data_IF_367822822687
#
_entry.id   IF_367822822687
#
_cell.length_a   1.000
_cell.length_b   1.000
_cell.length_c   1.000
_cell.angle_alpha   90.00
_cell.angle_beta   90.00
_cell.angle_gamma   90.00
#
_symmetry.space_group_name_H-M   'P 1'
#
loop_
_entity.id
_entity.type
_entity.pdbx_description
1 polymer ?
#
# COMPACT_ATOMS: atom_id res chain seq x y z
N UNK A 1 -5.66 -18.22 18.27
CA UNK A 1 -6.30 -16.92 19.61
C UNK A 1 -6.50 -15.94 18.60
N UNK A 2 -7.81 -14.93 18.81
CA UNK A 2 -8.20 -14.72 18.09
C UNK A 2 -7.68 -12.88 18.18
N UNK A 3 -7.40 -11.98 17.57
CA UNK A 3 -6.99 -10.65 17.38
C UNK A 3 -7.97 -9.50 17.48
N UNK A 4 -7.71 -8.59 18.44
CA UNK A 4 -8.70 -7.45 17.67
C UNK A 4 -8.11 -6.16 16.95
N UNK A 5 -8.64 -5.34 16.32
CA UNK A 5 -7.90 -4.58 15.75
C UNK A 5 -9.38 -2.95 16.32
N UNK A 6 -8.63 -2.00 16.10
CA UNK A 6 -9.16 -0.66 16.84
C UNK A 6 -8.83 0.80 15.73
N UNK A 7 -9.92 1.63 15.63
CA UNK A 7 -9.82 2.86 14.98
C UNK A 7 -8.73 3.62 16.10
N UNK A 8 -8.37 4.95 15.46
CA UNK A 8 -7.96 6.05 16.07
C UNK A 8 -8.87 6.51 17.22
N UNK A 9 -10.23 6.14 17.31
CA UNK A 9 -11.18 6.72 18.06
C UNK A 9 -11.63 5.69 18.81
N UNK A 10 -11.25 4.66 18.79
CA UNK A 10 -10.94 3.21 20.03
C UNK A 10 -12.20 2.43 19.62
N UNK A 11 -12.77 2.24 18.54
CA UNK A 11 -13.71 1.47 18.08
C UNK A 11 -12.92 0.28 17.33
N UNK A 12 -13.87 -1.02 17.82
CA UNK A 12 -13.41 -2.19 17.29
C UNK A 12 -13.68 -2.19 16.24
N UNK A 13 -12.65 -2.93 14.82
CA UNK A 13 -12.82 -2.84 13.24
C UNK A 13 -13.22 -4.48 13.02
N UNK A 14 -13.45 -5.13 12.52
CA UNK A 14 -14.12 -6.13 12.09
C UNK A 14 -13.15 -6.66 10.40
N UNK A 15 -12.70 -7.63 10.22
CA UNK A 15 -11.95 -7.55 9.00
C UNK A 15 -12.91 -7.69 7.87
N UNK A 16 -14.03 -7.60 7.90
CA UNK A 16 -14.72 -6.86 6.83
C UNK A 16 -15.06 -5.69 6.84
N UNK A 17 -14.62 -4.91 8.00
CA UNK A 17 -14.58 -3.48 7.86
C UNK A 17 -12.61 -2.35 7.26
N UNK A 18 -12.29 -3.54 7.01
CA UNK A 18 -10.85 -3.55 6.64
C UNK A 18 -11.31 -4.17 4.94
N UNK A 19 -11.87 -4.77 4.66
CA UNK A 19 -12.06 -5.84 3.43
C UNK A 19 -13.02 -4.68 2.86
N UNK A 20 -13.62 -3.89 3.64
CA UNK A 20 -14.50 -2.65 2.80
C UNK A 20 -13.63 -1.78 2.81
N UNK A 21 -13.57 -1.61 1.10
CA UNK A 21 -12.71 -0.16 1.07
C UNK A 21 -13.54 0.61 0.43
N UNK A 22 -14.87 0.62 0.78
CA UNK A 22 -15.83 1.53 0.89
C UNK A 22 -16.17 2.69 2.17
N UNK A 23 -15.06 3.39 3.10
CA UNK A 23 -15.31 3.76 4.25
C UNK A 23 -15.24 5.30 3.11
N UNK A 24 -14.44 5.68 1.94
CA UNK A 24 -14.35 6.61 0.78
C UNK A 24 -14.66 5.84 -0.61
N UNK A 25 -14.73 5.04 -0.72
CA UNK A 25 -15.28 3.96 -2.06
C UNK A 25 -16.98 4.62 -2.16
N UNK A 26 -17.56 5.64 -2.52
CA UNK A 26 -19.61 4.84 -2.53
C UNK A 26 -19.48 4.12 -3.37
N UNK A 27 -20.56 3.35 -2.73
CA UNK A 27 -20.92 1.88 -3.06
C UNK A 27 -20.70 1.56 -4.49
N UNK A 28 -19.68 0.35 -4.73
CA UNK A 28 -19.41 0.40 -5.78
C UNK A 28 -18.17 0.52 -6.56
N UNK A 29 -17.79 1.84 -6.39
CA UNK A 29 -16.62 2.59 -6.34
C UNK A 29 -15.09 2.01 -6.39
N UNK A 30 -14.27 1.83 -7.30
CA UNK A 30 -13.37 1.40 -7.76
C UNK A 30 -12.20 2.29 -7.08
N UNK A 31 -11.15 1.53 -5.81
CA UNK A 31 -10.45 2.50 -5.20
C UNK A 31 -9.05 3.54 -6.17
N UNK A 32 -9.11 3.02 -7.65
CA UNK A 32 -8.78 4.11 -8.52
C UNK A 32 -9.24 5.19 -8.27
N UNK A 33 -10.85 4.90 -8.89
CA UNK A 33 -11.31 6.35 -8.80
C UNK A 33 -11.59 6.90 -7.87
N UNK A 34 -11.80 6.60 -6.37
CA UNK A 34 -11.65 7.31 -5.29
C UNK A 34 -10.50 8.00 -4.77
N UNK A 35 -9.39 7.55 -5.39
CA UNK A 35 -8.16 8.29 -5.67
C UNK A 35 -8.16 9.43 -6.32
N UNK A 36 -8.43 9.26 -7.77
CA UNK A 36 -8.26 10.19 -8.30
C UNK A 36 -9.28 11.39 -8.19
N UNK A 37 -10.95 10.86 -7.69
CA UNK A 37 -11.83 11.55 -7.45
C UNK A 37 -10.82 12.54 -6.06
N UNK A 38 -10.55 12.04 -5.53
CA UNK A 38 -9.71 12.87 -4.04
C UNK A 38 -8.67 14.06 -4.60
N UNK A 39 -7.54 13.31 -5.41
CA UNK A 39 -6.37 13.73 -5.20
C UNK A 39 -5.90 14.08 -6.51
N UNK A 40 -7.03 13.55 -7.75
CA UNK A 40 -6.28 13.72 -8.86
C UNK A 40 -5.90 14.81 -9.99
N UNK A 41 -6.83 15.82 -9.25
CA UNK A 41 -6.39 17.50 -9.74
C UNK A 41 -5.31 17.89 -9.36
N UNK A 42 -5.02 17.75 -8.23
CA UNK A 42 -3.49 18.30 -7.49
C UNK A 42 -2.80 17.87 -7.72
N UNK A 43 -2.68 16.37 -8.14
CA UNK A 43 -1.69 15.68 -8.21
C UNK A 43 -1.32 15.26 -10.25
N UNK A 44 -1.94 16.04 -10.57
CA UNK A 44 -2.25 15.58 -12.08
C UNK A 44 -2.37 14.30 -12.69
N UNK A 45 -3.23 13.69 -12.35
CA UNK A 45 -3.47 11.88 -12.18
C UNK A 45 -4.97 12.23 -12.95
N UNK A 46 -4.83 11.09 -13.49
CA UNK A 46 -5.96 10.35 -13.90
C UNK A 46 -5.98 8.65 -13.90
N UNK A 47 -7.22 7.52 -14.20
CA UNK A 47 -6.98 6.75 -14.24
C UNK A 47 -6.38 6.09 -15.46
N UNK A 48 -5.23 5.42 -15.97
CA UNK A 48 -4.98 5.15 -17.18
C UNK A 48 -6.16 4.50 -18.11
N UNK A 49 -6.55 4.74 -19.58
CA UNK A 49 -7.40 4.78 -19.88
C UNK A 49 -7.25 3.33 -20.13
N UNK A 50 -5.74 2.60 -20.81
CA UNK A 50 -5.75 1.66 -20.92
C UNK A 50 -6.35 0.29 -20.19
N UNK A 51 -6.77 0.76 -18.76
CA UNK A 51 -7.71 -0.46 -17.84
C UNK A 51 -9.35 -0.63 -18.21
N UNK A 52 -9.69 0.36 -19.39
CA UNK A 52 -10.83 -0.54 -19.97
C UNK A 52 -11.12 -1.33 -20.62
N UNK A 53 -9.41 -1.55 -21.11
CA UNK A 53 -9.63 -2.82 -22.08
C UNK A 53 -8.66 -4.10 -21.75
N UNK A 54 -7.78 -3.21 -20.71
CA UNK A 54 -6.57 -4.27 -19.95
C UNK A 54 -6.27 -3.92 -18.54
N UNK A 55 -7.17 -5.02 -17.91
CA UNK A 55 -7.51 -5.03 -16.45
C UNK A 55 -5.58 -5.00 -15.71
N UNK A 56 -4.81 -5.63 -16.41
CA UNK A 56 -3.14 -5.65 -16.07
C UNK A 56 -2.71 -4.32 -16.24
N UNK A 57 -3.26 -2.88 -17.10
CA UNK A 57 -2.52 -2.26 -17.23
C UNK A 57 -2.24 -1.72 -16.04
N UNK A 58 -0.96 -0.73 -16.13
CA UNK A 58 -1.05 0.25 -14.50
C UNK A 58 -1.77 1.45 -14.14
N UNK A 59 -2.20 1.44 -13.09
CA UNK A 59 -3.39 2.04 -12.50
C UNK A 59 -3.43 3.43 -12.67
N UNK A 60 -2.70 4.34 -13.29
CA UNK A 60 -2.94 5.74 -13.65
C UNK A 60 -2.10 6.53 -14.62
N UNK A 61 -2.40 7.62 -14.89
CA UNK A 61 -1.17 7.99 -15.83
C UNK A 61 -1.19 9.89 -15.17
N UNK A 62 -0.19 9.93 -15.04
CA UNK A 62 0.79 11.74 -14.16
C UNK A 62 0.85 12.18 -16.22
N UNK A 63 0.29 13.67 -15.91
CA UNK A 63 0.48 14.70 -16.69
C UNK A 63 -0.25 13.67 -18.42
N UNK A 64 -1.16 12.84 -18.25
CA UNK A 64 -1.90 12.78 -19.48
C UNK A 64 -0.32 11.25 -20.33
N UNK A 65 0.85 11.41 -19.45
CA UNK A 65 1.36 10.55 -20.29
C UNK A 65 2.70 9.40 -19.54
N UNK A 66 2.79 10.02 -18.25
CA UNK A 66 3.91 9.55 -16.96
C UNK A 66 3.17 8.24 -16.89
N UNK A 67 3.43 7.27 -16.50
CA UNK A 67 3.02 5.92 -16.38
C UNK A 67 2.96 5.68 -14.63
N UNK A 68 1.79 5.36 -14.16
CA UNK A 68 2.21 5.15 -13.05
C UNK A 68 0.79 4.27 -12.23
N UNK A 69 1.37 3.63 -11.09
CA UNK A 69 0.36 2.68 -10.11
C UNK A 69 0.83 2.95 -8.93
N UNK A 70 -0.77 2.67 -8.26
CA UNK A 70 -1.72 3.08 -6.89
C UNK A 70 -0.91 1.58 -5.91
N UNK A 71 -0.81 2.14 -4.88
CA UNK A 71 -0.75 1.37 -3.52
C UNK A 71 -1.47 1.85 -2.47
N UNK A 72 -2.44 1.24 -2.80
CA UNK A 72 -3.27 1.78 -1.51
C UNK A 72 -2.97 0.78 0.33
N UNK A 73 -2.46 1.25 1.08
CA UNK A 73 -2.26 0.63 2.56
C UNK A 73 -3.21 0.80 3.76
N UNK A 74 -4.48 0.54 4.12
CA UNK A 74 -5.07 1.26 5.36
C UNK A 74 -5.01 0.11 6.96
N UNK A 75 -4.34 -0.77 6.85
CA UNK A 75 -3.82 -1.39 8.21
C UNK A 75 -2.25 -1.44 7.92
N UNK A 76 -1.54 -1.03 9.11
CA UNK A 76 -0.18 -0.68 9.46
C UNK A 76 0.16 -2.72 9.38
N UNK A 77 1.76 -2.61 9.06
CA UNK A 77 2.27 -3.95 9.60
C UNK A 77 2.69 -3.69 10.78
N UNK A 78 1.76 -3.84 11.98
CA UNK A 78 1.97 -4.04 13.62
C UNK A 78 3.26 -4.89 13.89
N UNK A 79 4.02 -5.28 12.71
CA UNK A 79 4.90 -6.45 13.79
C UNK A 79 6.21 -5.94 12.97
N UNK A 80 6.43 -4.63 11.92
CA UNK A 80 7.74 -4.30 11.36
C UNK A 80 8.64 -3.75 12.40
N UNK A 81 8.30 -3.70 13.39
CA UNK A 81 9.56 -3.00 14.23
C UNK A 81 9.96 -4.19 14.81
N UNK A 82 9.21 -5.08 15.31
CA UNK A 82 9.74 -6.26 15.79
C UNK A 82 10.52 -7.44 15.30
N UNK A 83 9.99 -7.43 13.50
CA UNK A 83 10.53 -8.59 13.03
C UNK A 83 12.04 -7.60 12.33
N UNK A 84 11.91 -6.68 11.93
CA UNK A 84 12.47 -5.77 10.68
C UNK A 84 13.04 -4.33 11.40
N UNK A 85 12.57 -3.66 12.46
CA UNK A 85 13.42 -2.51 13.10
C UNK A 85 12.52 -1.54 12.72
N UNK A 86 11.61 -1.33 11.91
CA UNK A 86 11.17 -0.34 10.77
C UNK A 86 9.52 -0.29 12.04
N UNK A 87 9.48 1.05 12.49
CA UNK A 87 8.55 1.70 12.71
C UNK A 87 6.70 1.50 12.39
N UNK A 88 6.13 0.48 12.88
CA UNK A 88 4.75 0.51 12.09
C UNK A 88 4.13 1.10 12.07
N UNK A 89 3.83 2.46 12.20
CA UNK A 89 3.59 4.04 12.07
C UNK A 89 3.56 4.07 10.42
N UNK A 90 5.36 4.18 9.87
CA UNK A 90 5.12 4.55 9.15
C UNK A 90 6.13 3.16 7.75
N UNK A 91 5.44 2.00 8.52
CA UNK A 91 6.21 1.03 7.59
C UNK A 91 4.84 0.43 6.43
N UNK A 92 5.29 0.45 5.28
CA UNK A 92 4.39 0.49 3.75
C UNK A 92 5.11 -1.31 3.36
N UNK A 93 3.80 -2.12 3.09
CA UNK A 93 4.74 -3.09 2.29
C UNK A 93 4.30 -2.82 1.03
N UNK A 94 5.44 -3.44 -0.33
CA UNK A 94 5.55 -3.63 -1.87
C UNK A 94 5.90 -5.18 -2.06
N UNK A 95 4.79 -5.46 -2.52
CA UNK A 95 4.51 -6.97 -3.02
C UNK A 95 5.42 -7.26 -3.98
N UNK A 96 6.82 -8.53 -3.67
CA UNK A 96 7.43 -9.01 -5.04
C UNK A 96 7.41 -9.12 -6.29
N UNK A 97 6.19 -9.41 -6.09
CA UNK A 97 5.14 -10.10 -7.86
C UNK A 97 5.13 -8.20 -8.63
N UNK A 98 5.18 -7.61 -7.98
CA UNK A 98 5.12 -6.26 -8.46
C UNK A 98 6.27 -5.39 -8.36
N UNK A 99 7.10 -5.94 -7.79
CA UNK A 99 8.54 -5.28 -8.29
C UNK A 99 8.89 -5.91 -9.62
N UNK A 100 8.81 -6.98 -9.84
CA UNK A 100 9.35 -8.45 -11.07
C UNK A 100 8.40 -7.75 -11.89
N UNK A 101 7.48 -7.54 -11.99
CA UNK A 101 6.59 -6.99 -13.33
C UNK A 101 7.05 -5.82 -13.92
N UNK A 102 7.42 -4.26 -12.72
CA UNK A 102 7.66 -3.58 -12.90
C UNK A 102 8.85 -3.29 -13.78
N UNK A 103 9.89 -4.16 -13.46
CA UNK A 103 11.69 -4.72 -13.67
C UNK A 103 11.45 -5.11 -15.40
N UNK A 104 10.24 -5.98 -15.64
CA UNK A 104 10.83 -6.47 -16.63
C UNK A 104 10.02 -5.13 -17.83
N UNK A 105 8.67 -4.55 -16.99
CA UNK A 105 7.46 -4.19 -18.61
C UNK A 105 8.41 -2.29 -17.95
N UNK A 106 7.86 -2.12 -16.70
CA UNK A 106 7.70 -0.79 -16.27
C UNK A 106 8.88 0.16 -15.56
N UNK A 107 10.26 0.07 -16.40
CA UNK A 107 11.23 0.93 -15.40
C UNK A 107 11.28 1.97 -14.76
N UNK A 108 10.32 2.84 -15.85
CA UNK A 108 9.92 4.56 -15.28
C UNK A 108 8.97 4.31 -14.78
N UNK A 109 7.97 3.95 -14.23
CA UNK A 109 6.66 3.95 -13.63
C UNK A 109 6.96 4.85 -12.04
N UNK A 110 6.03 5.54 -12.05
CA UNK A 110 6.11 6.18 -10.18
C UNK A 110 5.13 5.65 -9.66
N UNK A 111 5.11 4.92 -8.39
CA UNK A 111 4.79 4.36 -7.57
C UNK A 111 4.25 5.20 -6.26
N UNK A 112 2.39 5.56 -6.76
CA UNK A 112 1.90 6.44 -5.24
C UNK A 112 1.19 5.56 -4.20
N UNK A 113 2.10 5.60 -3.09
CA UNK A 113 1.44 5.01 -1.74
C UNK A 113 0.37 6.12 -1.04
N UNK A 114 -0.60 5.53 -1.48
CA UNK A 114 -2.01 6.01 -0.41
C UNK A 114 -1.69 5.43 0.94
N UNK A 115 -1.78 5.73 1.84
CA UNK A 115 -1.74 5.39 3.28
C UNK A 115 -2.73 6.14 3.74
N UNK A 116 -3.47 5.23 4.39
CA UNK A 116 -4.29 5.60 5.43
C UNK A 116 -5.00 4.64 6.76
N UNK A 117 -4.17 4.81 7.87
CA UNK A 117 -4.41 3.82 8.97
C UNK A 117 -5.90 3.78 9.54
N UNK A 118 -5.83 2.89 8.86
CA UNK A 118 -8.10 2.75 9.70
C UNK A 118 -7.94 1.98 11.22
N UNK A 119 -6.92 1.03 10.77
CA UNK A 119 -6.63 0.41 12.01
C UNK A 119 -5.20 1.07 12.67
N UNK A 120 -4.98 1.53 14.06
CA UNK A 120 -4.20 2.13 14.98
C UNK A 120 -3.58 1.73 16.10
N UNK A 121 -4.22 0.47 16.28
CA UNK A 121 -4.18 -0.55 17.67
C UNK A 121 -4.56 -2.28 17.02
N UNK A 122 -3.67 -3.02 17.48
CA UNK A 122 -3.97 -4.46 17.46
C UNK A 122 -3.49 -5.11 18.54
N UNK A 123 -4.74 -5.89 19.20
CA UNK A 123 -4.71 -7.08 20.60
C UNK A 123 -4.95 -8.33 20.23
N UNK A 124 -3.67 -8.85 20.80
CA UNK A 124 -3.81 -10.23 20.30
C UNK A 124 -3.09 -11.08 21.93
N UNK A 125 -4.02 -11.56 22.24
CA UNK A 125 -3.69 -11.97 23.86
C UNK A 125 -3.51 -10.83 24.87
N UNK A 126 -1.94 -10.93 25.62
CA UNK A 126 -1.13 -10.11 26.17
C UNK A 126 -0.64 -9.24 25.67
N UNK A 127 -0.49 -9.29 24.01
CA UNK A 127 0.16 -8.36 23.40
C UNK A 127 -0.85 -7.10 22.62
N UNK A 128 -0.35 -6.36 23.13
CA UNK A 128 -0.76 -4.63 22.16
C UNK A 128 0.16 -4.17 20.96
N UNK A 129 -0.22 -3.66 20.28
CA UNK A 129 0.47 -2.72 19.60
C UNK A 129 -0.20 -1.67 19.07
N UNK A 130 0.08 -0.28 19.06
CA UNK A 130 -0.04 0.61 19.20
C UNK A 130 0.82 1.48 17.88
N UNK A 131 -0.36 2.37 17.01
CA UNK A 131 0.66 3.29 15.65
C UNK A 131 -0.07 4.30 16.03
N UNK A 132 0.45 5.47 15.55
CA UNK A 132 -0.49 6.50 15.46
C UNK A 132 -0.84 6.72 14.17
N UNK A 133 -1.76 7.37 13.85
CA UNK A 133 -2.86 7.56 12.97
C UNK A 133 -1.87 8.42 12.04
N UNK A 134 -1.83 7.82 10.39
CA UNK A 134 -1.03 8.71 9.37
C UNK A 134 -2.07 8.21 8.36
N UNK A 135 -2.49 9.62 7.40
CA UNK A 135 -2.75 9.63 6.21
C UNK A 135 -2.31 10.91 5.21
N UNK A 136 -2.17 10.19 4.35
CA UNK A 136 -1.41 10.96 3.00
C UNK A 136 -1.06 10.16 2.07
N UNK A 137 0.15 10.81 1.34
CA UNK A 137 0.34 10.24 -0.35
C UNK A 137 1.76 10.54 -0.21
N UNK A 138 2.59 9.46 -0.82
CA UNK A 138 3.47 9.81 -0.96
C UNK A 138 3.85 8.70 -2.42
N UNK A 139 5.23 9.26 -3.07
CA UNK A 139 5.64 8.69 -4.06
C UNK A 139 6.75 8.69 -4.41
N UNK A 140 7.57 7.56 -5.38
CA UNK A 140 8.81 7.30 -5.53
C UNK A 140 8.78 7.06 -6.94
N UNK A 141 10.17 6.90 -7.62
CA UNK A 141 10.00 6.34 -8.82
C UNK A 141 10.64 5.02 -8.85
N UNK A 142 10.18 3.96 -9.32
CA UNK A 142 10.43 2.65 -9.34
C UNK A 142 11.85 2.39 -9.46
N UNK A 143 12.72 3.16 -9.98
CA UNK A 143 14.35 2.81 -10.26
C UNK A 143 14.84 3.28 -8.53
N UNK A 144 14.64 4.49 -7.89
CA UNK A 144 15.13 4.77 -6.90
C UNK A 144 14.37 3.43 -5.97
N UNK A 145 13.32 3.18 -6.22
CA UNK A 145 12.77 2.18 -5.32
C UNK A 145 13.23 0.79 -5.53
N UNK A 146 13.98 0.41 -6.62
CA UNK A 146 14.92 -0.92 -6.77
C UNK A 146 16.22 -0.63 -5.97
N UNK A 147 16.64 0.46 -5.88
CA UNK A 147 17.76 0.94 -4.72
C UNK A 147 17.78 0.37 -3.15
N UNK A 148 16.16 0.88 -2.97
CA UNK A 148 15.71 0.34 -1.50
C UNK A 148 15.39 -1.01 -1.26
N UNK A 149 15.12 -1.80 -2.69
CA UNK A 149 14.44 -3.01 -2.65
C UNK A 149 15.69 -4.00 -2.15
N UNK A 150 16.73 -3.21 -2.63
CA UNK A 150 18.39 -4.50 -2.31
C UNK A 150 18.30 -4.84 -0.80
N UNK A 151 18.28 -4.06 -0.13
CA UNK A 151 18.54 -3.90 1.20
C UNK A 151 17.05 -3.79 2.27
N UNK A 152 15.83 -3.69 1.23
CA UNK A 152 14.35 -3.93 2.34
C UNK A 152 14.74 -5.23 2.62
N UNK A 153 14.03 -5.67 4.07
CA UNK A 153 14.08 -6.84 4.52
C UNK A 153 12.57 -7.38 3.64
N UNK A 154 12.43 -8.10 3.29
CA UNK A 154 11.62 -9.09 2.79
C UNK A 154 10.51 -10.04 3.73
N UNK A 155 8.89 -9.84 3.72
CA UNK A 155 8.69 -10.55 4.79
C UNK A 155 7.91 -11.71 3.97
N UNK A 156 8.31 -13.12 3.80
CA UNK A 156 7.48 -14.14 3.42
C UNK A 156 6.24 -14.44 4.13
N UNK A 157 5.24 -14.99 2.99
CA UNK A 157 4.22 -15.47 3.84
C UNK A 157 3.99 -16.73 3.91
N UNK A 158 4.38 -17.60 4.63
CA UNK A 158 4.21 -18.85 4.67
C UNK A 158 3.17 -19.47 4.45
N UNK A 159 1.90 -19.36 4.57
CA UNK A 159 0.87 -19.89 4.48
C UNK A 159 0.47 -19.44 2.87
N UNK A 160 1.56 -18.94 1.93
CA UNK A 160 0.92 -18.65 0.16
C UNK A 160 2.56 -19.19 -0.60
N UNK A 161 2.95 -20.68 0.24
CA UNK A 161 4.28 -20.96 -0.70
C UNK A 161 4.03 -21.41 -1.38
N UNK A 162 2.56 -22.22 -1.43
CA UNK A 162 1.76 -23.65 -2.84
C UNK A 162 1.04 -22.74 -3.15
N UNK A 163 0.28 -20.96 -3.03
CA UNK A 163 -0.07 -20.34 -3.73
C UNK A 163 -0.30 -20.42 -4.93
N UNK A 164 -1.52 -20.88 -5.81
CA UNK A 164 -1.47 -21.08 -7.45
C UNK A 164 -2.35 -20.07 -7.93
N UNK A 165 -2.83 -19.22 -7.04
CA UNK A 165 -4.23 -18.15 -7.35
C UNK A 165 -3.35 -16.96 -7.64
N UNK A 166 -2.31 -17.05 -7.55
CA UNK A 166 -1.48 -15.73 -7.87
C UNK A 166 -1.71 -14.17 -6.91
N UNK A 167 -1.77 -15.03 -5.86
CA UNK A 167 -1.88 -13.82 -4.31
C UNK A 167 0.25 -13.90 -4.39
N UNK A 168 0.79 -12.69 -3.70
CA UNK A 168 2.02 -12.31 -3.61
C UNK A 168 2.24 -12.94 -2.32
N UNK A 169 3.56 -14.08 -2.78
CA UNK A 169 3.97 -14.95 -1.55
C UNK A 169 5.01 -13.89 -0.65
N UNK A 170 5.75 -12.53 -1.08
CA UNK A 170 6.67 -11.67 -0.18
C UNK A 170 5.87 -10.70 -0.63
N UNK A 171 6.53 -9.61 0.41
CA UNK A 171 6.47 -8.00 0.34
C UNK A 171 7.82 -8.13 1.00
N UNK A 172 8.08 -6.64 0.28
CA UNK A 172 9.61 -5.98 1.31
C UNK A 172 8.46 -5.04 1.91
N UNK A 173 8.86 -4.60 2.78
CA UNK A 173 9.06 -4.09 4.42
C UNK A 173 9.76 -2.26 4.39
N UNK A 174 9.17 -1.10 3.59
CA UNK A 174 9.62 0.17 3.47
C UNK A 174 9.25 1.02 4.59
N UNK A 175 10.24 2.04 4.69
CA UNK A 175 10.02 2.93 5.89
C UNK A 175 9.87 4.15 4.59
N UNK A 176 8.82 4.72 5.14
CA UNK A 176 8.15 5.64 3.94
C UNK A 176 8.82 6.89 4.00
N UNK A 177 9.39 6.94 5.35
CA UNK A 177 10.28 8.54 5.83
C UNK A 177 11.94 8.29 4.98
N UNK A 178 12.22 7.24 4.23
CA UNK A 178 12.87 7.17 3.62
C UNK A 178 13.21 8.71 2.44
N UNK A 179 14.58 9.22 2.54
CA UNK A 179 14.24 10.33 1.50
C UNK A 179 14.15 10.02 0.37
N UNK A 180 14.51 8.93 -0.60
CA UNK A 180 13.68 8.81 -1.65
C UNK A 180 11.92 8.17 -1.76
N UNK A 181 11.37 8.41 -0.60
CA UNK A 181 10.08 9.12 -0.79
C UNK A 181 9.86 10.45 -0.69
N UNK A 182 8.74 11.09 -1.40
CA UNK A 182 7.98 12.36 -1.46
C UNK A 182 7.27 12.42 -1.16
N UNK A 183 6.55 13.06 0.11
CA UNK A 183 5.31 13.33 0.21
C UNK A 183 4.53 14.43 -0.50
N UNK A 184 3.64 13.86 -1.10
CA UNK A 184 2.85 14.92 -1.93
C UNK A 184 1.63 15.41 -1.50
N UNK A 185 1.12 14.60 -0.49
CA UNK A 185 -0.37 15.15 -0.10
C UNK A 185 -0.59 15.27 1.57
#
# INVERSE_FOLDING_TARGET
MAYQQYNKDGIEITPQDLQNKTLWCKDGEQIEQAFVNKFGTELGLIINPEKTVNAYAPDLLKDNSLIADLKTQNTPFFKAGDLYGIDPTYAVVFNRKDAERYWKHYKEIIIYFWVEWHSVKFVMGNTTKEVEFLDGVWTIKFIDLIELLKVAPEHLYQQRIDDTKGNAKGSFVLDIRNPAFTQVI
#
